data_IF_275807057635
#
_entry.id   IF_275807057635
#
_cell.length_a   1.000
_cell.length_b   1.000
_cell.length_c   1.000
_cell.angle_alpha   90.00
_cell.angle_beta   90.00
_cell.angle_gamma   90.00
#
_symmetry.space_group_name_H-M   'P 1'
#
loop_
_entity.id
_entity.type
_entity.pdbx_description
1 polymer ?
#
# COMPACT_ATOMS: atom_id res chain seq x y z
N UNK A 1 -1.00 -25.93 -8.19
CA UNK A 1 -0.26 -24.89 -8.61
C UNK A 1 1.27 -25.27 -8.08
N UNK A 2 1.33 -25.07 -6.49
CA UNK A 2 2.26 -25.34 -6.04
C UNK A 2 2.68 -26.66 -5.98
N UNK A 3 2.41 -28.20 -5.76
CA UNK A 3 2.76 -29.15 -6.64
C UNK A 3 3.02 -28.99 -8.12
N UNK A 4 2.48 -28.65 -8.99
CA UNK A 4 2.67 -28.95 -10.27
C UNK A 4 4.20 -28.11 -11.03
N UNK A 5 4.52 -26.55 -9.83
CA UNK A 5 5.63 -26.30 -10.03
C UNK A 5 6.82 -27.47 -9.58
N UNK A 6 6.42 -27.64 -8.60
CA UNK A 6 7.64 -28.47 -8.12
C UNK A 6 8.26 -29.72 -8.71
N UNK A 7 6.78 -30.36 -9.28
CA UNK A 7 7.11 -31.69 -10.49
C UNK A 7 8.03 -31.11 -11.41
N UNK A 8 7.95 -29.89 -11.80
CA UNK A 8 8.71 -28.76 -13.07
C UNK A 8 10.12 -29.19 -12.38
N UNK A 9 10.69 -29.48 -11.37
CA UNK A 9 12.09 -28.71 -10.86
C UNK A 9 12.10 -27.57 -9.91
N UNK A 10 11.38 -26.71 -10.45
CA UNK A 10 11.25 -25.46 -9.43
C UNK A 10 11.94 -25.59 -8.18
N UNK A 11 12.05 -24.86 -7.53
CA UNK A 11 12.35 -24.56 -6.09
C UNK A 11 11.10 -23.39 -5.19
N UNK A 12 10.78 -24.00 -4.69
CA UNK A 12 9.47 -23.14 -3.63
C UNK A 12 9.84 -22.25 -2.64
N UNK A 13 9.86 -21.42 -2.15
CA UNK A 13 9.89 -20.45 -1.45
C UNK A 13 8.92 -20.00 -0.53
N UNK A 14 8.29 -20.41 0.56
CA UNK A 14 6.88 -19.81 0.56
C UNK A 14 6.97 -18.37 1.79
N UNK A 15 6.12 -17.81 1.41
CA UNK A 15 6.04 -16.36 2.77
C UNK A 15 4.35 -17.00 3.82
N UNK A 16 4.50 -17.54 4.75
CA UNK A 16 3.09 -17.76 5.49
C UNK A 16 3.12 -17.76 6.91
N UNK A 17 2.17 -17.39 7.25
CA UNK A 17 1.93 -17.15 8.55
C UNK A 17 1.69 -18.21 9.83
N UNK A 18 0.75 -19.07 9.08
CA UNK A 18 0.28 -20.61 9.74
C UNK A 18 1.55 -21.64 9.79
N UNK A 19 2.36 -22.10 11.17
CA UNK A 19 3.06 -23.19 11.12
C UNK A 19 2.42 -24.27 10.62
N UNK A 20 3.22 -25.31 10.18
CA UNK A 20 2.37 -26.74 9.70
C UNK A 20 1.55 -26.47 8.55
N UNK A 21 1.39 -25.48 7.91
CA UNK A 21 0.33 -24.79 6.70
C UNK A 21 0.59 -26.07 5.38
N UNK A 22 -0.21 -26.52 4.36
CA UNK A 22 0.30 -26.98 3.53
C UNK A 22 0.79 -26.31 2.60
N UNK A 23 0.99 -25.00 2.60
CA UNK A 23 2.06 -24.61 2.09
C UNK A 23 3.61 -24.48 2.12
N UNK A 24 3.87 -24.46 3.69
CA UNK A 24 5.24 -24.53 4.34
C UNK A 24 5.66 -26.59 4.28
N UNK A 25 4.36 -27.30 4.32
CA UNK A 25 5.06 -28.44 3.89
C UNK A 25 5.65 -28.71 2.52
N UNK A 26 4.85 -28.22 1.82
CA UNK A 26 5.27 -28.17 0.62
C UNK A 26 6.94 -27.35 -0.33
N UNK A 27 7.02 -26.05 0.49
CA UNK A 27 8.02 -25.95 -0.04
C UNK A 27 9.36 -25.92 0.45
N UNK A 28 10.33 -25.84 -0.06
CA UNK A 28 12.11 -26.22 -0.48
C UNK A 28 12.37 -25.27 1.33
N UNK A 29 11.65 -23.85 1.09
CA UNK A 29 12.03 -22.97 2.19
C UNK A 29 10.70 -22.54 2.73
N UNK A 30 10.59 -21.88 4.29
CA UNK A 30 9.21 -21.02 4.72
C UNK A 30 10.07 -20.13 5.40
N UNK A 31 9.40 -18.65 4.77
CA UNK A 31 9.94 -17.51 5.87
C UNK A 31 8.60 -17.10 7.17
N UNK A 32 8.40 -17.11 8.21
CA UNK A 32 7.53 -17.42 8.76
C UNK A 32 7.23 -15.89 9.15
N UNK A 33 6.22 -15.41 8.85
CA UNK A 33 5.68 -13.69 9.50
C UNK A 33 5.89 -13.74 10.71
N UNK A 34 5.35 -14.63 11.88
CA UNK A 34 5.10 -14.64 13.26
C UNK A 34 4.26 -13.67 13.83
N UNK A 35 3.05 -13.33 12.54
CA UNK A 35 2.15 -12.09 13.26
C UNK A 35 1.26 -12.67 14.59
N UNK A 36 0.99 -13.82 14.57
CA UNK A 36 -0.08 -14.31 15.13
C UNK A 36 -1.06 -14.67 14.65
N UNK A 37 -2.60 -15.04 14.75
CA UNK A 37 -3.87 -14.94 14.71
C UNK A 37 -4.25 -13.85 14.10
N UNK A 38 -4.66 -13.51 13.02
CA UNK A 38 -5.34 -12.73 12.75
C UNK A 38 -6.66 -12.94 12.66
N UNK A 39 -7.80 -12.03 13.23
CA UNK A 39 -9.29 -12.49 13.68
C UNK A 39 -10.47 -11.78 12.63
N UNK A 40 -9.77 -10.85 11.98
CA UNK A 40 -10.55 -10.01 11.06
C UNK A 40 -10.39 -10.59 9.38
N UNK A 41 -11.60 -10.48 8.73
CA UNK A 41 -11.64 -10.87 7.41
C UNK A 41 -10.73 -10.33 6.49
N UNK A 42 -10.86 -8.79 6.61
CA UNK A 42 -9.64 -8.01 6.51
C UNK A 42 -7.85 -8.12 6.93
N UNK A 43 -7.33 -8.73 6.04
CA UNK A 43 -5.94 -8.80 6.07
C UNK A 43 -4.72 -7.35 6.19
N UNK A 44 -4.60 -7.33 7.65
CA UNK A 44 -4.20 -6.15 7.82
C UNK A 44 -2.26 -6.00 8.60
N UNK A 45 -2.10 -6.82 9.84
CA UNK A 45 -0.97 -7.07 9.95
C UNK A 45 -0.17 -8.12 9.35
N UNK A 46 -0.77 -9.62 8.81
CA UNK A 46 -0.12 -9.78 8.05
C UNK A 46 -0.15 -9.42 6.59
N UNK A 47 -0.63 -8.70 6.09
CA UNK A 47 -0.32 -8.08 4.99
C UNK A 47 1.18 -7.07 5.51
N UNK A 48 1.42 -6.13 6.26
CA UNK A 48 2.42 -5.71 6.58
C UNK A 48 3.48 -6.30 6.90
N UNK A 49 3.46 -7.81 7.68
CA UNK A 49 4.70 -8.29 7.93
C UNK A 49 4.90 -9.43 6.57
N UNK A 50 4.12 -9.46 5.60
CA UNK A 50 4.24 -10.04 4.15
C UNK A 50 5.05 -9.25 3.12
N UNK A 51 4.95 -7.76 3.73
CA UNK A 51 5.55 -6.11 2.53
C UNK A 51 7.29 -6.69 3.64
N UNK A 52 6.96 -6.59 4.98
CA UNK A 52 8.92 -6.72 5.68
C UNK A 52 9.44 -8.25 5.42
N UNK A 53 8.52 -8.66 5.20
CA UNK A 53 9.71 -10.09 5.09
C UNK A 53 9.90 -10.01 3.50
N UNK A 54 9.41 -10.15 2.90
CA UNK A 54 9.67 -9.78 0.76
C UNK A 54 10.52 -8.46 0.78
N UNK A 55 10.92 -7.40 1.28
CA UNK A 55 11.88 -6.30 1.90
C UNK A 55 13.46 -7.46 2.18
N UNK A 56 12.92 -7.86 3.47
CA UNK A 56 14.06 -8.46 4.30
C UNK A 56 14.44 -9.54 2.58
N UNK A 57 14.17 -10.79 2.53
CA UNK A 57 14.02 -11.53 1.39
C UNK A 57 14.87 -10.68 0.30
N UNK A 58 14.34 -9.19 -0.09
CA UNK A 58 15.04 -8.25 -1.69
C UNK A 58 16.48 -7.86 -1.19
N UNK A 59 16.48 -7.83 0.12
CA UNK A 59 18.16 -7.09 0.79
C UNK A 59 18.75 -8.19 0.59
N UNK A 60 18.17 -9.48 1.38
CA UNK A 60 19.49 -10.63 0.78
C UNK A 60 19.79 -11.12 0.06
N UNK A 61 18.76 -11.45 -0.72
CA UNK A 61 19.42 -11.96 -2.15
C UNK A 61 19.76 -10.56 -3.10
N UNK A 62 19.43 -9.30 -2.64
CA UNK A 62 20.36 -8.44 -3.31
C UNK A 62 22.04 -8.59 -3.17
N UNK A 63 22.33 -8.97 -1.21
CA UNK A 63 23.51 -9.03 -1.15
C UNK A 63 23.84 -10.37 -1.69
N UNK A 64 23.61 -11.23 -0.94
CA UNK A 64 24.14 -12.42 -1.78
C UNK A 64 24.47 -12.70 -3.49
N UNK A 65 23.84 -11.87 -4.23
CA UNK A 65 24.19 -11.84 -5.86
C UNK A 65 25.10 -10.64 -5.59
N UNK A 66 25.43 -9.86 -5.06
CA UNK A 66 26.90 -8.79 -4.88
C UNK A 66 26.04 -7.40 -6.04
N UNK A 67 25.06 -7.45 -5.37
CA UNK A 67 23.89 -6.19 -6.44
C UNK A 67 24.14 -5.04 -5.34
N UNK A 68 24.18 -4.99 -3.82
CA UNK A 68 24.17 -4.43 -2.70
C UNK A 68 25.32 -4.72 -1.74
N UNK A 69 25.96 -3.40 -1.48
CA UNK A 69 27.22 -3.66 -1.18
C UNK A 69 26.64 -3.94 0.95
N UNK A 70 27.55 -4.37 1.85
CA UNK A 70 27.36 -4.51 3.02
C UNK A 70 26.67 -3.14 3.72
N UNK A 71 27.02 -1.93 3.26
CA UNK A 71 26.79 -0.61 3.91
C UNK A 71 25.26 -0.17 3.44
N UNK A 72 24.94 -0.36 2.15
CA UNK A 72 23.61 -0.51 1.40
C UNK A 72 22.69 -1.47 2.09
N UNK A 73 22.94 -2.87 2.33
CA UNK A 73 21.74 -3.54 2.87
C UNK A 73 21.92 -3.03 4.38
N UNK A 74 22.83 -2.55 5.13
CA UNK A 74 22.55 -1.94 6.21
C UNK A 74 21.72 -1.24 6.88
N UNK A 75 21.46 -0.11 5.59
CA UNK A 75 20.53 1.04 5.39
C UNK A 75 19.42 0.76 5.28
N UNK A 76 19.00 0.07 4.28
CA UNK A 76 17.83 -0.68 4.29
C UNK A 76 17.44 -1.50 5.35
N UNK A 77 18.33 -2.19 5.82
CA UNK A 77 18.01 -2.71 7.29
C UNK A 77 17.31 -1.82 7.94
N UNK A 78 18.24 -0.99 8.31
CA UNK A 78 17.85 0.27 9.47
C UNK A 78 16.66 0.88 9.01
N UNK A 79 15.83 1.15 7.67
CA UNK A 79 15.24 1.83 7.77
C UNK A 79 14.06 1.21 8.17
N UNK A 80 13.92 -0.55 7.36
CA UNK A 80 13.26 -1.24 8.06
C UNK A 80 12.43 -1.10 9.35
N UNK A 81 13.83 -1.42 10.23
CA UNK A 81 13.81 -1.21 11.72
C UNK A 81 13.03 0.48 12.17
N UNK A 82 13.17 0.95 11.29
CA UNK A 82 12.01 2.67 11.75
C UNK A 82 11.23 2.59 11.72
N UNK A 83 10.10 1.87 10.76
CA UNK A 83 9.08 1.29 10.12
C UNK A 83 7.85 1.64 11.22
N UNK A 84 8.13 0.66 12.37
CA UNK A 84 7.35 0.37 13.65
C UNK A 84 7.31 1.86 14.15
N UNK A 85 7.95 2.78 14.58
CA UNK A 85 8.03 4.30 14.98
C UNK A 85 7.11 4.79 14.16
N UNK A 86 7.35 4.93 12.94
CA UNK A 86 6.72 5.93 11.62
C UNK A 86 4.99 5.17 12.44
N UNK A 87 4.74 4.05 12.08
CA UNK A 87 3.23 3.35 11.63
C UNK A 87 3.25 3.65 13.66
N UNK A 88 3.21 4.02 14.41
CA UNK A 88 3.22 4.11 15.72
C UNK A 88 2.83 5.76 15.96
N UNK A 89 3.37 6.51 15.48
CA UNK A 89 3.33 7.68 14.89
C UNK A 89 2.02 8.65 14.43
N UNK A 90 1.84 7.45 12.98
CA UNK A 90 0.55 7.84 12.25
C UNK A 90 -1.09 7.32 13.41
N UNK A 91 -0.51 6.16 14.06
CA UNK A 91 -1.91 5.50 14.66
C UNK A 91 -1.89 6.21 16.07
N UNK A 92 -1.04 7.55 16.93
CA UNK A 92 -1.10 7.90 18.09
C UNK A 92 -2.08 9.03 18.16
N UNK A 93 -2.63 9.15 16.96
CA UNK A 93 -3.92 9.79 17.32
C UNK A 93 -4.99 9.48 15.98
N UNK A 94 -6.19 8.94 15.91
CA UNK A 94 -7.10 8.27 15.20
C UNK A 94 -8.03 9.12 15.00
N UNK A 95 -8.58 10.05 15.81
CA UNK A 95 -9.39 11.31 15.32
C UNK A 95 -9.72 11.94 14.25
N UNK A 96 -8.53 11.50 13.36
CA UNK A 96 -8.62 12.39 12.04
C UNK A 96 -9.15 11.26 11.16
N UNK A 97 -8.52 9.98 11.60
CA UNK A 97 -9.38 8.98 10.33
C UNK A 97 -10.63 8.71 10.71
N UNK A 98 -11.24 8.70 12.78
CA UNK A 98 -12.58 8.72 12.47
C UNK A 98 -13.58 9.49 11.61
N UNK A 99 -12.76 11.18 12.04
CA UNK A 99 -13.63 12.44 11.02
C UNK A 99 -13.54 12.39 9.87
N UNK A 100 -12.82 11.74 8.86
CA UNK A 100 -12.75 11.21 7.56
C UNK A 100 -14.12 9.90 7.24
N UNK A 101 -13.46 9.13 8.33
CA UNK A 101 -14.41 8.47 7.92
C UNK A 101 -15.77 8.67 7.55
N UNK A 102 -16.36 9.56 9.11
CA UNK A 102 -17.81 10.08 9.12
C UNK A 102 -18.41 10.99 8.08
N UNK A 103 -17.09 11.30 7.28
CA UNK A 103 -17.45 12.46 5.82
C UNK A 103 -17.63 11.36 5.11
N UNK A 104 -17.02 10.52 4.71
CA UNK A 104 -16.77 10.07 3.44
C UNK A 104 -17.77 8.87 3.57
N UNK A 105 -18.32 8.61 4.85
CA UNK A 105 -19.38 7.65 5.10
C UNK A 105 -20.98 8.07 3.97
N UNK A 106 -20.72 8.66 3.21
CA UNK A 106 -22.19 9.27 2.35
C UNK A 106 -22.31 8.66 0.65
N UNK A 107 -20.48 8.24 0.73
CA UNK A 107 -20.52 7.81 -0.72
C UNK A 107 -20.36 6.24 -0.62
N UNK A 108 -21.42 5.74 -1.95
CA UNK A 108 -21.42 4.52 -2.20
C UNK A 108 -20.16 3.95 -3.30
N UNK A 109 -19.36 4.78 -3.95
CA UNK A 109 -18.47 4.48 -4.52
C UNK A 109 -16.82 5.19 -4.83
N UNK A 110 -16.12 4.30 -4.64
CA UNK A 110 -14.74 5.15 -3.93
C UNK A 110 -13.54 4.59 -5.22
N UNK A 111 -12.94 5.91 -5.86
CA UNK A 111 -11.93 5.12 -6.46
C UNK A 111 -10.18 5.29 -5.90
N UNK A 112 -9.63 4.82 -6.05
CA UNK A 112 -8.20 4.49 -5.25
C UNK A 112 -7.20 4.50 -6.44
N UNK A 113 -6.71 5.77 -6.05
CA UNK A 113 -5.60 5.56 -7.48
C UNK A 113 -3.59 5.95 -6.73
N UNK A 114 -3.15 5.26 -7.40
CA UNK A 114 -1.85 5.11 -6.86
C UNK A 114 -0.59 5.07 -8.21
N UNK A 115 0.69 5.34 -8.13
CA UNK A 115 1.26 4.94 -9.39
C UNK A 115 2.40 4.09 -8.44
N UNK A 116 3.36 3.73 -9.66
CA UNK A 116 4.30 2.73 -9.58
C UNK A 116 3.88 1.76 -8.57
N UNK A 117 4.69 1.90 -7.73
CA UNK A 117 4.32 0.86 -5.61
C UNK A 117 3.15 1.10 -5.74
N UNK A 118 2.87 2.11 -5.65
CA UNK A 118 1.68 3.05 -5.01
C UNK A 118 0.56 2.50 -5.63
N UNK A 119 0.41 1.79 -6.76
CA UNK A 119 -0.92 1.14 -7.39
C UNK A 119 -1.04 -0.04 -6.78
N UNK A 120 0.33 -0.92 -6.50
CA UNK A 120 -0.49 -1.96 -5.49
C UNK A 120 -0.72 -1.47 -3.72
N UNK A 121 -0.51 -0.45 -3.21
CA UNK A 121 -1.78 0.36 -2.12
C UNK A 121 -2.53 0.34 -2.06
N UNK A 122 -2.97 0.95 -3.93
CA UNK A 122 -4.51 1.66 -4.08
C UNK A 122 -5.41 0.42 -4.20
N UNK A 123 -4.68 -0.51 -4.87
CA UNK A 123 -5.40 -2.05 -5.01
C UNK A 123 -5.86 -2.43 -3.47
N UNK A 124 -5.05 -2.75 -2.86
CA UNK A 124 -4.90 -2.78 -1.17
C UNK A 124 -5.86 -2.63 -0.08
N UNK A 125 -5.95 -1.29 -0.59
CA UNK A 125 -7.17 0.10 -0.01
C UNK A 125 -8.27 -0.08 -0.33
N UNK A 126 -8.70 -0.26 -1.76
CA UNK A 126 -9.82 -0.64 -2.34
C UNK A 126 -10.19 -1.85 -1.78
N UNK A 127 -9.28 -3.19 -1.72
CA UNK A 127 -9.80 -3.98 -1.31
C UNK A 127 -10.81 -4.23 0.19
N UNK A 128 -9.51 -3.29 1.19
CA UNK A 128 -9.96 -3.18 2.69
C UNK A 128 -11.04 -2.56 2.70
N UNK A 129 -11.66 -1.30 1.83
CA UNK A 129 -13.04 -1.01 2.21
C UNK A 129 -13.99 -1.81 1.59
N UNK A 130 -13.80 -2.65 0.64
CA UNK A 130 -14.98 -3.51 0.14
C UNK A 130 -15.19 -4.67 1.18
N UNK A 131 -14.31 -4.95 1.77
CA UNK A 131 -14.00 -6.23 2.89
C UNK A 131 -14.78 -5.97 4.07
N UNK A 132 -14.79 -4.59 4.73
CA UNK A 132 -15.26 -4.67 5.79
C UNK A 132 -16.22 -3.61 5.80
N UNK A 133 -16.84 -2.62 4.90
CA UNK A 133 -17.79 -1.58 4.29
C UNK A 133 -19.14 -2.14 3.61
N UNK A 134 -18.71 -3.08 2.63
CA UNK A 134 -19.70 -3.40 1.55
C UNK A 134 -19.63 -2.36 0.44
N UNK A 135 -19.17 -1.10 0.64
CA UNK A 135 -19.25 0.22 -0.14
C UNK A 135 -18.14 -0.60 -1.54
N UNK A 136 -18.79 0.10 -2.47
CA UNK A 136 -17.98 -0.29 -4.04
C UNK A 136 -17.02 0.48 -3.80
N UNK A 137 -15.75 -0.05 -4.01
CA UNK A 137 -14.17 0.82 -4.10
C UNK A 137 -13.20 -0.41 -5.27
N UNK A 138 -12.67 0.72 -6.09
CA UNK A 138 -11.89 0.45 -7.21
C UNK A 138 -10.60 0.84 -6.94
N UNK A 139 -9.31 -0.05 -7.30
CA UNK A 139 -7.81 0.45 -7.26
C UNK A 139 -7.64 0.85 -8.84
N UNK A 140 -7.33 2.20 -9.18
CA UNK A 140 -6.30 1.68 -10.53
C UNK A 140 -4.90 2.87 -10.30
N UNK A 141 -4.40 1.81 -11.49
CA UNK A 141 -3.27 2.91 -11.71
C UNK A 141 -3.52 4.21 -12.15
N UNK A 142 -3.00 4.96 -11.66
CA UNK A 142 -3.86 6.80 -12.15
C UNK A 142 -3.15 7.17 -13.32
N UNK A 143 -2.27 6.69 -13.77
CA UNK A 143 -1.68 6.41 -15.49
C UNK A 143 -2.70 5.92 -16.19
N UNK A 144 -3.18 4.86 -15.78
CA UNK A 144 -4.45 4.41 -16.69
C UNK A 144 -6.19 4.87 -15.99
N UNK A 145 -6.33 6.09 -15.49
CA UNK A 145 -7.35 6.35 -15.06
C UNK A 145 -8.18 7.27 -15.75
N UNK A 146 -7.59 7.75 -16.96
CA UNK A 146 -7.81 8.17 -18.74
C UNK A 146 -8.69 6.81 -19.68
N UNK A 147 -8.34 5.88 -19.25
CA UNK A 147 -8.55 4.75 -20.36
C UNK A 147 -9.97 4.21 -19.41
N UNK A 148 -10.74 4.98 -19.21
CA UNK A 148 -12.13 4.15 -18.83
C UNK A 148 -12.75 4.94 -17.11
N UNK A 149 -11.72 4.37 -16.41
CA UNK A 149 -12.36 5.05 -15.07
C UNK A 149 -13.10 6.96 -14.79
N UNK A 150 -11.85 7.60 -15.58
CA UNK A 150 -12.19 9.34 -15.52
C UNK A 150 -13.54 9.19 -16.12
N UNK A 151 -14.32 8.55 -16.31
CA UNK A 151 -16.02 8.23 -16.91
C UNK A 151 -17.10 8.57 -15.95
N UNK A 152 -16.54 7.68 -14.82
CA UNK A 152 -17.11 7.82 -13.69
C UNK A 152 -16.91 8.88 -12.47
N UNK A 153 -16.20 9.45 -12.35
CA UNK A 153 -15.57 10.56 -11.92
C UNK A 153 -16.85 11.75 -11.92
N UNK A 154 -17.64 12.05 -11.01
CA UNK A 154 -18.14 12.95 -10.41
C UNK A 154 -18.07 13.89 -8.91
N UNK A 155 -18.88 14.28 -8.86
CA UNK A 155 -19.40 15.22 -7.47
C UNK A 155 -20.00 13.64 -6.30
N UNK A 156 -20.02 12.78 -6.96
CA UNK A 156 -20.89 11.47 -6.48
C UNK A 156 -19.74 10.28 -5.28
N UNK A 157 -19.08 10.64 -6.69
CA UNK A 157 -17.78 9.13 -6.35
C UNK A 157 -16.13 9.92 -5.49
N UNK A 158 -16.27 9.52 -4.32
CA UNK A 158 -15.10 9.81 -3.61
C UNK A 158 -13.29 9.09 -4.36
N UNK A 159 -12.70 9.94 -4.36
CA UNK A 159 -11.31 9.28 -4.66
C UNK A 159 -10.21 9.45 -3.73
N UNK A 160 -8.96 8.10 -3.60
CA UNK A 160 -8.72 8.16 -2.61
C UNK A 160 -7.32 8.68 -3.16
N UNK A 161 -6.32 9.41 -3.40
CA UNK A 161 -4.92 9.44 -4.49
C UNK A 161 -3.91 9.15 -3.45
N UNK A 162 -3.28 8.18 -3.54
CA UNK A 162 -1.87 8.07 -2.79
C UNK A 162 -0.92 8.45 -3.39
N UNK A 163 -0.27 10.09 -2.96
CA UNK A 163 0.45 11.10 -3.58
C UNK A 163 1.98 11.30 -2.65
N UNK A 164 2.17 10.28 -2.48
CA UNK A 164 3.85 10.78 -0.81
C UNK A 164 4.87 11.59 -2.28
N UNK A 165 5.87 12.20 -1.84
CA UNK A 165 6.53 12.65 -2.41
C UNK A 165 7.87 11.42 -2.80
N UNK A 166 7.32 10.97 -3.69
CA UNK A 166 8.20 9.65 -4.49
C UNK A 166 8.73 10.20 -5.98
N UNK A 167 8.82 9.65 -6.64
CA UNK A 167 9.54 9.68 -8.36
C UNK A 167 8.57 9.97 -9.49
N UNK A 168 7.43 9.93 -8.76
CA UNK A 168 6.33 9.90 -9.69
C UNK A 168 5.12 10.61 -9.44
N UNK A 169 5.36 11.63 -8.10
CA UNK A 169 4.77 12.86 -7.45
C UNK A 169 4.06 13.82 -8.41
N UNK A 170 4.66 14.89 -9.06
CA UNK A 170 4.07 14.91 -9.98
C UNK A 170 3.05 14.69 -11.54
N UNK A 171 2.96 13.46 -11.28
CA UNK A 171 2.43 12.48 -12.25
C UNK A 171 1.21 12.55 -11.20
N UNK A 172 1.51 12.03 -10.51
CA UNK A 172 0.20 11.97 -9.63
C UNK A 172 -0.69 13.17 -9.55
N UNK A 173 -0.21 14.03 -9.26
CA UNK A 173 -0.72 15.49 -8.98
C UNK A 173 -1.55 16.04 -10.48
N UNK A 174 -0.77 15.45 -11.29
CA UNK A 174 -1.75 15.86 -12.72
C UNK A 174 -2.68 14.82 -12.57
N UNK A 175 -2.93 13.76 -12.16
CA UNK A 175 -4.33 12.85 -12.22
C UNK A 175 -5.26 13.45 -11.51
N UNK A 176 -4.41 14.04 -10.38
CA UNK A 176 -6.00 14.23 -9.53
C UNK A 176 -6.22 15.74 -9.65
N UNK A 177 -5.28 16.62 -10.53
CA UNK A 177 -6.15 17.79 -11.05
C UNK A 177 -6.85 17.44 -11.95
N UNK A 178 -7.17 16.48 -12.72
CA UNK A 178 -7.81 15.20 -13.74
C UNK A 178 -9.17 15.04 -13.22
N UNK A 179 -9.25 14.88 -11.76
CA UNK A 179 -10.19 14.27 -11.43
C UNK A 179 -10.98 15.42 -10.54
N UNK A 180 -10.35 16.74 -10.22
CA UNK A 180 -11.06 17.81 -9.94
C UNK A 180 -11.64 18.87 -10.51
N UNK A 181 -10.92 18.56 -12.16
CA UNK A 181 -11.52 19.35 -13.11
C UNK A 181 -12.97 17.89 -13.93
N UNK A 182 -13.21 17.27 -12.90
CA UNK A 182 -14.47 16.76 -12.99
C UNK A 182 -15.52 16.85 -11.78
N UNK A 183 -15.42 17.84 -11.22
CA UNK A 183 -16.11 17.67 -9.75
C UNK A 183 -16.20 16.78 -8.62
N UNK A 184 -14.63 15.79 -8.37
CA UNK A 184 -14.44 14.60 -7.76
C UNK A 184 -14.00 15.17 -6.45
N UNK A 185 -14.41 14.99 -5.47
CA UNK A 185 -13.89 14.61 -4.18
C UNK A 185 -12.89 14.03 -4.20
N UNK A 186 -11.86 14.52 -3.65
CA UNK A 186 -10.58 14.11 -3.56
C UNK A 186 -9.79 14.07 -2.17
N UNK A 187 -9.24 12.79 -1.70
CA UNK A 187 -9.01 12.19 0.19
C UNK A 187 -7.83 12.07 -0.61
N UNK A 188 -6.41 13.14 -0.18
CA UNK A 188 -5.02 12.29 -0.86
C UNK A 188 -4.17 12.20 0.66
N UNK A 189 -3.83 11.28 0.09
CA UNK A 189 -2.56 10.80 1.16
C UNK A 189 -1.13 10.94 0.87
N UNK A 190 -0.52 12.48 1.43
CA UNK A 190 0.72 13.28 1.32
C UNK A 190 1.62 12.98 2.16
N UNK A 191 3.06 13.00 1.91
CA UNK A 191 4.04 13.29 2.53
C UNK A 191 4.25 14.53 3.73
N UNK A 192 3.85 14.53 4.68
CA UNK A 192 4.12 15.22 5.50
C UNK A 192 4.89 16.73 5.21
N UNK A 193 4.81 18.07 5.16
CA UNK A 193 4.86 19.40 4.89
C UNK A 193 4.79 19.44 3.52
N UNK A 194 3.60 18.95 2.79
CA UNK A 194 3.40 18.63 1.21
C UNK A 194 2.61 20.44 1.47
N UNK A 195 3.04 21.11 1.04
CA UNK A 195 2.18 22.62 0.61
C UNK A 195 0.95 22.80 -1.00
N UNK A 196 1.55 21.83 -1.87
CA UNK A 196 1.51 21.66 -3.47
C UNK A 196 0.11 21.35 -3.40
N UNK A 197 -0.12 19.78 -3.73
CA UNK A 197 -1.18 19.32 -3.60
C UNK A 197 -2.09 19.50 -2.26
N UNK A 198 -1.97 19.44 -1.26
CA UNK A 198 -2.90 19.68 -0.62
C UNK A 198 -3.56 21.12 -0.18
N UNK A 199 -3.00 22.19 -1.05
CA UNK A 199 -3.91 23.02 -0.91
C UNK A 199 -5.41 22.95 -2.41
N UNK A 200 -4.38 21.86 -3.10
CA UNK A 200 -5.76 21.15 -4.60
C UNK A 200 -6.98 20.26 -4.13
N UNK A 201 -6.80 20.05 -3.04
CA UNK A 201 -7.96 18.65 -2.78
C UNK A 201 -8.51 18.81 -1.53
N UNK A 202 -9.90 18.38 -1.24
CA UNK A 202 -10.61 18.56 -0.50
C UNK A 202 -10.20 18.20 1.13
N UNK A 203 -9.52 16.89 0.91
CA UNK A 203 -9.02 16.79 2.07
C UNK A 203 -7.41 15.74 1.90
N UNK A 204 -6.41 15.93 3.07
CA UNK A 204 -5.25 15.59 3.42
C UNK A 204 -5.03 14.56 4.19
N UNK A 205 -4.86 14.02 4.01
CA UNK A 205 -3.94 12.63 5.53
C UNK A 205 -2.57 12.58 5.05
N UNK A 206 -1.59 12.91 6.08
CA UNK A 206 -0.28 13.54 5.86
C UNK A 206 0.63 12.25 6.52
N UNK A 207 1.34 11.28 5.75
CA UNK A 207 2.35 9.84 6.34
C UNK A 207 3.95 11.04 6.35
N UNK A 208 4.42 10.10 7.36
CA UNK A 208 6.26 10.88 7.66
C UNK A 208 6.69 10.50 6.46
N UNK A 209 7.96 11.58 6.03
CA UNK A 209 8.97 11.18 4.93
C UNK A 209 9.31 9.71 5.01
N UNK A 210 9.77 9.14 4.08
CA UNK A 210 10.23 7.31 4.15
C UNK A 210 11.09 7.35 2.85
N UNK A 211 12.01 6.33 2.88
CA UNK A 211 12.43 5.93 1.70
C UNK A 211 11.44 5.42 0.58
N UNK A 212 10.82 5.49 -0.52
CA UNK A 212 9.96 4.86 -1.74
C UNK A 212 9.77 3.23 -1.66
N UNK A 213 10.64 2.53 -1.12
CA UNK A 213 10.55 0.94 -1.36
C UNK A 213 9.61 0.93 0.07
N UNK A 214 9.82 1.63 1.09
CA UNK A 214 8.87 1.57 2.45
C UNK A 214 7.36 2.53 2.83
N UNK A 215 7.10 2.83 1.34
CA UNK A 215 5.76 3.54 1.41
C UNK A 215 4.89 2.75 1.51
N UNK A 216 4.76 1.34 1.02
CA UNK A 216 3.17 0.43 0.51
C UNK A 216 3.31 0.24 2.32
N UNK A 217 4.16 0.24 3.50
CA UNK A 217 3.86 -0.10 4.51
C UNK A 217 3.45 0.87 5.35
N UNK A 218 3.61 2.56 5.19
CA UNK A 218 2.91 4.08 5.83
C UNK A 218 2.37 4.60 5.31
N UNK A 219 1.99 4.19 4.13
CA UNK A 219 0.97 4.79 3.08
C UNK A 219 -0.37 3.93 2.95
#
# INVERSE_FOLDING_TARGET
>A
AMQMVKEKGAALITVCNAENSQASRLADATLYMRSGIEIGVASTKTFISSLTILNLLAIYIGQVRGFLSPEQSRRLVDDLAHCPRLVGDLLGDISQYQQLARRFSKFDDFLFLGRGINTAVALEGALKLKEISYIHAEGFSAGEMKHGPIALIDSGMATLALAPRDSLYDKVVNNVREVKARDGVVLAVLTKGDTELSSEVDHALYIPEAPEHLTPIIA
#
